data_IF_676566645868
#
_entry.id   IF_676566645868
#
_cell.length_a   1.000
_cell.length_b   1.000
_cell.length_c   1.000
_cell.angle_alpha   90.00
_cell.angle_beta   90.00
_cell.angle_gamma   90.00
#
_symmetry.space_group_name_H-M   'P 1'
#
loop_
_entity.id
_entity.type
_entity.pdbx_description
1 polymer ?
#
# COMPACT_ATOMS: atom_id res chain seq x y z
N UNK A 1 0.57 -25.91 -37.03
CA UNK A 1 1.22 -27.40 -37.64
C UNK A 1 1.07 -28.45 -38.47
N UNK A 2 -0.50 -28.14 -39.21
CA UNK A 2 -0.98 -28.51 -40.75
C UNK A 2 0.20 -28.22 -41.67
N UNK A 3 0.26 -26.60 -41.54
CA UNK A 3 1.80 -26.07 -42.08
C UNK A 3 2.96 -27.12 -42.39
N UNK A 4 3.42 -27.26 -41.46
CA UNK A 4 4.75 -27.56 -41.35
C UNK A 4 4.41 -29.51 -41.73
N UNK A 5 3.56 -30.33 -41.65
CA UNK A 5 3.06 -31.36 -42.30
C UNK A 5 3.40 -31.70 -43.45
N UNK A 6 2.27 -30.82 -44.07
CA UNK A 6 2.95 -30.01 -45.94
C UNK A 6 3.71 -30.16 -46.64
N UNK A 7 4.89 -29.27 -45.83
CA UNK A 7 5.94 -29.31 -46.27
C UNK A 7 7.05 -29.87 -45.87
N UNK A 8 7.02 -30.83 -45.20
CA UNK A 8 7.59 -32.06 -45.08
C UNK A 8 6.94 -33.14 -45.98
N UNK A 9 5.79 -33.24 -46.58
CA UNK A 9 5.25 -33.99 -47.46
C UNK A 9 5.76 -33.98 -48.90
N UNK A 10 5.45 -32.38 -49.15
CA UNK A 10 5.94 -32.05 -50.07
C UNK A 10 7.40 -31.89 -51.05
N UNK A 11 8.60 -31.59 -49.55
CA UNK A 11 9.92 -32.03 -49.68
C UNK A 11 10.13 -33.38 -50.21
N UNK A 12 9.28 -34.46 -49.32
CA UNK A 12 9.75 -35.55 -49.65
C UNK A 12 9.54 -35.92 -51.11
N UNK A 13 7.98 -35.36 -51.27
CA UNK A 13 7.38 -35.76 -52.71
C UNK A 13 8.65 -34.95 -53.58
N UNK A 14 9.63 -33.77 -53.83
CA UNK A 14 10.31 -33.25 -54.73
C UNK A 14 11.38 -34.05 -54.98
N UNK A 15 12.06 -34.66 -53.67
CA UNK A 15 12.88 -36.14 -53.09
C UNK A 15 12.93 -37.05 -54.27
N UNK A 16 11.92 -37.51 -53.52
CA UNK A 16 11.11 -39.10 -54.83
C UNK A 16 11.14 -38.73 -55.88
N UNK A 17 10.52 -37.68 -56.71
CA UNK A 17 10.38 -37.70 -57.64
C UNK A 17 11.61 -37.29 -58.56
N UNK A 18 12.51 -36.23 -58.04
CA UNK A 18 14.13 -36.14 -58.38
C UNK A 18 14.67 -37.43 -58.67
N UNK A 19 14.47 -38.19 -57.70
CA UNK A 19 15.60 -39.63 -57.95
C UNK A 19 14.95 -40.51 -58.84
N UNK A 20 13.18 -40.34 -58.62
CA UNK A 20 13.03 -41.21 -59.84
C UNK A 20 12.84 -40.82 -61.00
N UNK A 21 13.04 -39.80 -61.80
CA UNK A 21 13.34 -39.16 -63.18
C UNK A 21 14.63 -39.76 -63.35
N UNK A 22 15.90 -39.86 -62.33
CA UNK A 22 17.36 -39.79 -62.67
C UNK A 22 16.95 -41.33 -62.61
N UNK A 23 16.11 -42.19 -62.24
CA UNK A 23 16.36 -43.89 -62.64
C UNK A 23 15.33 -43.88 -63.88
N UNK A 24 14.29 -43.53 -63.80
CA UNK A 24 13.93 -43.48 -65.10
C UNK A 24 14.55 -43.38 -66.34
N UNK A 25 15.77 -42.24 -66.32
CA UNK A 25 16.54 -42.30 -67.68
C UNK A 25 17.46 -43.38 -67.79
N UNK A 26 17.79 -43.78 -66.51
CA UNK A 26 18.97 -44.82 -66.59
C UNK A 26 18.51 -46.13 -66.61
N UNK A 27 17.04 -46.57 -66.61
CA UNK A 27 16.51 -47.43 -67.13
C UNK A 27 16.12 -47.57 -68.55
N UNK A 28 16.19 -46.12 -69.19
CA UNK A 28 15.82 -46.58 -70.76
C UNK A 28 16.94 -46.08 -71.14
N UNK A 29 18.29 -45.80 -70.73
CA UNK A 29 19.58 -45.76 -71.54
C UNK A 29 19.91 -47.18 -71.29
N UNK A 30 19.37 -48.29 -70.83
CA UNK A 30 20.00 -49.74 -70.31
C UNK A 30 19.20 -50.42 -71.02
N UNK A 31 17.85 -50.16 -71.76
CA UNK A 31 17.48 -50.97 -72.97
C UNK A 31 18.43 -51.08 -74.35
N UNK A 32 18.11 -52.17 -74.96
CA UNK A 32 19.18 -53.00 -75.88
C UNK A 32 18.41 -52.31 -77.37
N UNK A 33 19.11 -51.55 -78.44
CA UNK A 33 18.67 -51.49 -79.78
C UNK A 33 17.20 -52.26 -79.83
N UNK A 34 16.64 -52.80 -79.72
CA UNK A 34 15.60 -53.43 -80.08
C UNK A 34 14.89 -53.41 -79.20
N UNK A 35 14.90 -52.74 -77.87
CA UNK A 35 13.86 -52.36 -76.02
C UNK A 35 13.94 -53.20 -75.70
N UNK A 36 14.53 -54.54 -75.74
CA UNK A 36 14.06 -55.89 -74.85
C UNK A 36 15.56 -55.70 -73.38
N UNK A 37 15.17 -56.10 -72.89
CA UNK A 37 15.66 -56.62 -71.43
C UNK A 37 15.29 -57.99 -71.28
N UNK A 38 15.94 -58.80 -71.06
CA UNK A 38 15.51 -60.06 -69.95
C UNK A 38 14.77 -60.01 -68.96
N UNK A 39 13.55 -60.70 -68.77
CA UNK A 39 12.84 -60.42 -67.32
C UNK A 39 13.71 -60.77 -66.10
N UNK A 40 15.14 -61.09 -66.10
CA UNK A 40 15.84 -61.27 -64.81
C UNK A 40 16.76 -59.84 -65.24
N UNK A 41 16.69 -59.37 -66.19
CA UNK A 41 17.62 -57.93 -65.94
C UNK A 41 16.73 -56.81 -65.61
N UNK A 42 15.71 -57.09 -65.87
CA UNK A 42 14.61 -56.13 -65.91
C UNK A 42 14.29 -55.94 -63.86
N UNK A 43 14.32 -57.36 -63.42
CA UNK A 43 13.87 -57.57 -62.23
C UNK A 43 14.85 -56.68 -61.64
N UNK A 44 15.93 -57.50 -61.53
CA UNK A 44 17.44 -56.83 -60.74
C UNK A 44 17.41 -54.99 -60.95
N UNK A 45 17.59 -54.88 -62.15
CA UNK A 45 17.47 -53.23 -62.17
C UNK A 45 16.02 -52.81 -61.51
N UNK A 46 14.90 -53.00 -61.41
CA UNK A 46 13.67 -52.75 -60.77
C UNK A 46 14.12 -53.23 -59.12
N UNK A 47 14.69 -53.70 -59.05
CA UNK A 47 15.04 -53.95 -57.26
C UNK A 47 16.27 -52.71 -56.08
N UNK A 48 17.20 -52.86 -57.21
CA UNK A 48 18.23 -51.89 -57.01
C UNK A 48 17.62 -50.19 -57.14
N UNK A 49 16.22 -49.88 -58.20
CA UNK A 49 16.29 -48.83 -57.99
C UNK A 49 15.25 -48.60 -57.32
N UNK A 50 14.28 -49.37 -56.66
CA UNK A 50 13.55 -49.44 -55.64
C UNK A 50 13.93 -49.32 -54.44
N UNK A 51 15.38 -49.75 -54.20
CA UNK A 51 16.53 -49.69 -53.15
C UNK A 51 17.03 -48.43 -52.82
N UNK A 52 16.90 -47.84 -53.70
CA UNK A 52 17.85 -45.92 -53.75
C UNK A 52 16.68 -44.88 -53.37
N UNK A 53 14.69 -45.59 -53.51
CA UNK A 53 14.30 -44.45 -53.48
C UNK A 53 13.01 -44.69 -52.02
N UNK A 54 13.66 -46.09 -51.29
CA UNK A 54 12.81 -46.81 -50.83
C UNK A 54 11.20 -46.76 -50.77
N UNK A 55 10.94 -47.18 -51.96
CA UNK A 55 9.61 -47.04 -53.03
C UNK A 55 9.38 -48.56 -53.45
N UNK A 56 8.35 -48.92 -53.39
CA UNK A 56 7.28 -49.85 -54.37
C UNK A 56 7.61 -49.48 -56.02
N UNK A 57 7.98 -50.41 -56.92
CA UNK A 57 8.53 -49.75 -58.16
C UNK A 57 7.85 -51.15 -59.26
N UNK A 58 6.40 -50.62 -59.71
CA UNK A 58 6.42 -51.72 -61.14
C UNK A 58 6.70 -51.26 -62.44
N UNK A 59 7.12 -52.18 -63.50
CA UNK A 59 7.38 -51.58 -64.75
C UNK A 59 6.12 -52.37 -65.57
N UNK A 60 4.87 -51.49 -66.19
CA UNK A 60 4.03 -51.32 -67.01
C UNK A 60 4.30 -51.72 -68.49
N UNK A 61 3.43 -52.72 -69.02
CA UNK A 61 4.12 -52.94 -70.82
C UNK A 61 2.85 -52.16 -71.81
N UNK A 62 2.73 -51.94 -72.89
CA UNK A 62 1.64 -51.36 -73.25
C UNK A 62 0.16 -52.33 -73.38
N UNK A 63 0.25 -53.56 -73.08
CA UNK A 63 -0.68 -54.32 -72.85
C UNK A 63 -1.51 -53.36 -71.49
N UNK A 64 -0.72 -52.86 -70.74
CA UNK A 64 -1.21 -52.84 -69.17
C UNK A 64 -1.05 -53.73 -68.15
N UNK A 65 -0.42 -54.48 -68.34
CA UNK A 65 0.17 -55.76 -67.61
C UNK A 65 1.63 -54.98 -66.74
N UNK A 66 1.87 -55.31 -65.51
CA UNK A 66 2.71 -55.19 -64.69
C UNK A 66 3.75 -56.45 -65.27
N UNK A 67 4.88 -56.15 -65.68
CA UNK A 67 6.34 -57.04 -66.32
C UNK A 67 7.14 -57.10 -65.16
N UNK A 68 7.14 -56.16 -64.00
CA UNK A 68 8.13 -55.88 -62.93
C UNK A 68 7.15 -55.71 -61.49
N UNK A 69 7.32 -55.73 -60.86
CA UNK A 69 6.84 -55.65 -59.44
C UNK A 69 8.46 -55.75 -58.35
N UNK A 70 8.55 -55.07 -57.67
CA UNK A 70 9.46 -54.97 -56.60
C UNK A 70 9.39 -55.89 -55.75
N UNK A 71 7.91 -55.57 -55.31
CA UNK A 71 7.48 -56.52 -53.76
C UNK A 71 6.59 -58.19 -54.70
N UNK A 72 6.58 -58.06 -56.21
CA UNK A 72 6.68 -59.46 -56.72
C UNK A 72 4.93 -59.79 -56.46
N UNK A 73 4.37 -59.05 -55.88
CA UNK A 73 2.45 -59.31 -55.50
C UNK A 73 1.79 -59.23 -56.92
N UNK A 74 2.16 -58.01 -57.57
CA UNK A 74 1.23 -57.54 -59.00
C UNK A 74 1.47 -57.97 -59.97
N UNK A 75 2.73 -58.96 -60.32
CA UNK A 75 3.57 -59.31 -61.22
C UNK A 75 2.82 -60.13 -62.20
N UNK A 76 2.21 -60.15 -63.24
CA UNK A 76 1.50 -60.79 -64.35
C UNK A 76 -0.29 -59.80 -64.22
N UNK A 77 -0.34 -59.07 -63.30
CA UNK A 77 -1.77 -58.10 -63.07
C UNK A 77 -2.00 -57.21 -64.17
N UNK A 78 -2.91 -56.95 -64.44
CA UNK A 78 -3.26 -55.73 -65.42
C UNK A 78 -3.61 -54.22 -64.28
N UNK A 79 -2.61 -53.03 -64.63
CA UNK A 79 -2.83 -51.81 -64.08
C UNK A 79 -3.07 -50.78 -64.62
N UNK A 80 -4.22 -50.85 -64.53
CA UNK A 80 -5.04 -49.56 -65.61
C UNK A 80 -5.58 -48.70 -64.13
N UNK A 81 -4.54 -47.34 -64.24
CA UNK A 81 -4.85 -46.11 -63.65
C UNK A 81 -4.90 -45.45 -64.29
N UNK A 82 -5.63 -44.00 -64.55
CA UNK A 82 -5.40 -42.85 -65.50
C UNK A 82 -4.10 -42.36 -65.12
N UNK A 83 -3.19 -42.22 -64.80
CA UNK A 83 -1.71 -41.69 -65.03
C UNK A 83 -1.06 -42.71 -65.72
N UNK A 84 -1.08 -44.04 -65.61
CA UNK A 84 -1.19 -44.89 -66.16
C UNK A 84 -1.01 -44.81 -68.04
N UNK A 85 -1.99 -44.61 -67.84
CA UNK A 85 -3.34 -44.38 -69.29
C UNK A 85 -2.49 -42.73 -69.95
N UNK A 86 -2.63 -41.87 -69.14
CA UNK A 86 -2.08 -40.60 -69.48
C UNK A 86 -0.24 -40.84 -69.88
N UNK A 87 0.34 -41.70 -69.44
CA UNK A 87 1.75 -41.53 -69.51
C UNK A 87 2.01 -42.63 -71.12
N UNK A 88 1.02 -43.49 -71.22
CA UNK A 88 1.28 -43.80 -72.33
C UNK A 88 0.65 -43.47 -73.30
N UNK A 89 0.19 -42.13 -73.16
CA UNK A 89 -0.62 -41.12 -74.34
C UNK A 89 0.29 -40.13 -74.61
N UNK A 90 1.40 -40.13 -73.98
CA UNK A 90 2.50 -38.96 -74.45
C UNK A 90 1.85 -38.04 -72.94
N UNK A 91 0.83 -37.75 -72.53
CA UNK A 91 0.17 -36.70 -70.85
C UNK A 91 1.69 -37.26 -70.15
N UNK A 92 2.59 -36.06 -69.71
CA UNK A 92 3.09 -35.77 -68.35
C UNK A 92 2.20 -35.92 -67.23
N UNK A 93 2.23 -36.70 -66.67
CA UNK A 93 1.56 -36.58 -64.90
C UNK A 93 2.58 -35.94 -63.96
N UNK A 94 2.10 -35.42 -63.12
CA UNK A 94 2.68 -35.04 -61.66
C UNK A 94 2.94 -35.56 -60.40
N UNK A 95 3.83 -35.80 -59.95
CA UNK A 95 3.68 -36.62 -58.85
C UNK A 95 2.77 -35.43 -57.84
N UNK A 96 2.04 -36.81 -56.96
CA UNK A 96 0.82 -36.68 -56.46
C UNK A 96 0.85 -37.58 -54.78
N UNK A 97 0.09 -37.15 -53.99
CA UNK A 97 -0.09 -37.68 -52.47
C UNK A 97 -1.79 -38.04 -52.21
N UNK A 98 -1.19 -39.67 -52.34
CA UNK A 98 -2.63 -40.46 -52.10
C UNK A 98 -2.79 -40.74 -50.24
N UNK A 99 -3.45 -39.28 -49.88
CA UNK A 99 -3.64 -39.41 -48.71
C UNK A 99 -4.29 -40.59 -47.78
N UNK A 100 -5.34 -41.25 -48.40
CA UNK A 100 -5.77 -42.57 -48.43
C UNK A 100 -4.98 -43.77 -48.03
N UNK A 101 -3.99 -44.09 -48.86
CA UNK A 101 -3.43 -45.03 -48.91
C UNK A 101 -1.85 -44.46 -48.11
N UNK A 102 -1.52 -43.16 -47.43
CA UNK A 102 -0.44 -42.52 -47.13
C UNK A 102 0.62 -42.59 -47.88
N UNK A 103 0.48 -42.39 -48.99
CA UNK A 103 1.42 -42.87 -50.25
C UNK A 103 1.96 -41.73 -51.39
N UNK A 104 3.34 -41.72 -51.48
CA UNK A 104 3.16 -40.73 -52.82
C UNK A 104 3.09 -41.62 -54.29
N UNK A 105 2.74 -40.72 -55.02
CA UNK A 105 2.36 -41.43 -56.22
C UNK A 105 3.33 -41.31 -57.36
N UNK A 106 4.21 -41.57 -58.51
CA UNK A 106 4.97 -41.08 -59.05
C UNK A 106 4.46 -42.24 -60.74
N UNK A 107 4.83 -41.43 -61.40
CA UNK A 107 4.73 -42.09 -63.18
C UNK A 107 5.05 -41.70 -64.14
N UNK A 108 5.61 -42.50 -65.10
CA UNK A 108 6.65 -42.06 -65.99
C UNK A 108 6.77 -42.75 -66.95
N UNK A 109 7.03 -42.18 -68.11
CA UNK A 109 7.22 -42.67 -69.35
C UNK A 109 8.70 -43.33 -69.59
N UNK A 110 8.80 -44.55 -69.78
CA UNK A 110 10.02 -45.02 -70.24
C UNK A 110 10.04 -44.93 -72.16
N UNK A 111 11.00 -44.40 -72.65
CA UNK A 111 11.01 -43.88 -74.08
C UNK A 111 12.17 -45.21 -74.77
N UNK A 112 12.05 -45.25 -76.06
CA UNK A 112 12.67 -46.20 -76.31
C UNK A 112 14.78 -45.54 -76.48
N UNK A 113 15.30 -45.99 -76.80
CA UNK A 113 16.78 -45.13 -77.19
C UNK A 113 16.80 -43.79 -77.67
N UNK A 114 15.73 -44.36 -79.11
CA UNK A 114 15.63 -42.81 -79.96
C UNK A 114 15.04 -41.64 -79.40
N UNK A 115 14.12 -41.63 -78.24
CA UNK A 115 13.17 -41.11 -78.08
C UNK A 115 11.76 -40.77 -78.33
N UNK A 116 11.40 -41.42 -79.34
CA UNK A 116 10.23 -41.95 -80.50
C UNK A 116 9.36 -42.26 -79.43
N UNK A 117 9.49 -43.69 -79.38
CA UNK A 117 7.98 -44.32 -78.76
C UNK A 117 8.20 -44.84 -77.43
N UNK A 118 7.22 -44.57 -76.57
CA UNK A 118 6.99 -44.69 -75.40
C UNK A 118 6.86 -47.19 -74.89
N UNK A 119 7.53 -47.38 -74.38
CA UNK A 119 8.30 -48.66 -74.33
C UNK A 119 7.30 -49.26 -72.88
N UNK A 120 7.71 -48.84 -71.69
CA UNK A 120 7.10 -49.10 -70.76
C UNK A 120 6.66 -47.61 -70.39
N UNK A 121 5.93 -48.18 -68.78
CA UNK A 121 5.78 -46.93 -67.85
C UNK A 121 6.07 -47.71 -66.43
N UNK A 122 6.80 -46.73 -65.68
CA UNK A 122 7.20 -46.68 -64.47
C UNK A 122 6.49 -46.18 -63.42
N UNK A 123 6.02 -47.17 -62.79
CA UNK A 123 4.98 -46.53 -61.14
C UNK A 123 5.43 -47.09 -60.18
N UNK A 124 5.72 -45.84 -59.38
CA UNK A 124 6.26 -45.81 -57.89
C UNK A 124 5.53 -45.51 -56.99
N UNK A 125 5.59 -46.12 -55.79
CA UNK A 125 4.93 -45.71 -54.86
C UNK A 125 5.92 -45.64 -53.60
N UNK A 126 5.95 -44.85 -52.98
CA UNK A 126 6.42 -44.22 -51.96
C UNK A 126 5.44 -43.87 -50.56
N UNK A 127 5.53 -44.34 -49.20
CA UNK A 127 5.15 -44.41 -48.41
C UNK A 127 5.42 -43.65 -47.79
N UNK A 128 4.73 -42.76 -46.73
CA UNK A 128 4.79 -41.36 -45.97
C UNK A 128 4.06 -41.63 -44.61
N UNK A 129 3.75 -42.95 -44.01
CA UNK A 129 3.57 -43.38 -43.04
C UNK A 129 4.09 -43.34 -41.71
N UNK A 130 5.25 -42.99 -42.32
CA UNK A 130 6.25 -42.50 -40.99
C UNK A 130 6.76 -41.83 -40.82
N UNK A 131 6.37 -40.74 -41.76
CA UNK A 131 5.89 -38.98 -41.86
C UNK A 131 4.75 -38.45 -40.45
N UNK A 132 3.34 -39.64 -40.93
CA UNK A 132 2.45 -38.99 -40.30
C UNK A 132 2.20 -40.01 -39.12
N UNK A 133 3.37 -40.79 -38.32
CA UNK A 133 3.50 -41.19 -37.06
C UNK A 133 4.10 -40.43 -36.52
N UNK A 134 5.19 -39.82 -37.12
CA UNK A 134 6.64 -38.54 -36.86
C UNK A 134 5.62 -37.34 -36.19
N UNK A 135 4.87 -37.00 -36.91
CA UNK A 135 3.86 -35.93 -36.63
C UNK A 135 3.11 -36.17 -35.44
N UNK A 136 2.05 -37.33 -35.72
CA UNK A 136 1.35 -37.45 -34.47
C UNK A 136 2.34 -37.91 -32.79
N UNK A 137 3.45 -37.87 -32.76
CA UNK A 137 3.99 -38.05 -31.76
C UNK A 137 4.14 -36.42 -31.55
N UNK A 138 4.87 -36.05 -32.25
CA UNK A 138 5.20 -34.72 -31.97
C UNK A 138 4.06 -33.55 -31.71
N UNK A 139 2.70 -34.07 -32.30
CA UNK A 139 1.22 -33.21 -31.35
C UNK A 139 1.20 -33.98 -30.56
N UNK A 140 1.17 -35.05 -29.85
CA UNK A 140 0.90 -35.59 -28.74
C UNK A 140 2.15 -35.03 -27.56
N UNK A 141 3.51 -34.93 -27.87
CA UNK A 141 4.50 -34.14 -27.04
C UNK A 141 4.08 -32.98 -27.03
N UNK A 142 4.01 -32.35 -27.79
CA UNK A 142 3.82 -30.74 -27.95
C UNK A 142 2.36 -30.72 -26.80
N UNK A 143 1.08 -31.32 -26.92
CA UNK A 143 0.04 -31.48 -26.35
C UNK A 143 0.16 -31.48 -25.01
N UNK A 144 1.17 -31.98 -24.71
CA UNK A 144 1.47 -32.55 -22.58
C UNK A 144 2.66 -31.47 -22.57
N UNK A 145 3.13 -31.17 -23.19
CA UNK A 145 4.01 -29.86 -22.87
C UNK A 145 3.17 -28.84 -22.62
N UNK A 146 2.13 -28.36 -23.31
CA UNK A 146 1.53 -27.68 -23.15
C UNK A 146 0.74 -27.67 -21.77
N UNK A 147 -0.04 -28.85 -22.05
CA UNK A 147 -0.97 -29.18 -20.06
C UNK A 147 -0.36 -29.28 -19.30
N UNK A 148 1.18 -29.58 -19.02
CA UNK A 148 2.20 -29.29 -18.00
C UNK A 148 2.47 -27.70 -17.67
N UNK A 149 2.77 -26.82 -19.07
CA UNK A 149 3.00 -25.90 -18.14
C UNK A 149 1.50 -25.16 -17.99
N UNK A 150 0.29 -25.12 -18.27
CA UNK A 150 -0.96 -24.63 -17.98
C UNK A 150 -0.64 -24.81 -16.81
N UNK A 151 -0.84 -26.02 -15.96
CA UNK A 151 -0.71 -26.65 -14.42
C UNK A 151 0.37 -25.66 -13.60
N UNK A 152 1.35 -25.61 -14.36
CA UNK A 152 2.84 -24.81 -13.41
C UNK A 152 2.02 -23.49 -12.93
N UNK A 153 1.51 -22.87 -14.38
CA UNK A 153 0.80 -21.39 -13.98
C UNK A 153 -0.24 -21.29 -13.47
N UNK A 154 -1.04 -22.25 -13.60
CA UNK A 154 -1.97 -22.36 -12.55
C UNK A 154 -1.59 -22.25 -11.31
N UNK A 155 -0.63 -23.44 -11.10
CA UNK A 155 -0.39 -23.39 -9.36
C UNK A 155 0.27 -21.77 -8.84
N UNK A 156 1.24 -21.74 -10.08
CA UNK A 156 2.18 -20.41 -9.36
C UNK A 156 1.13 -19.41 -9.82
N UNK A 157 -0.15 -18.91 -10.16
CA UNK A 157 -1.10 -18.03 -10.28
C UNK A 157 -1.62 -18.17 -8.44
N UNK A 158 -2.09 -19.39 -7.96
CA UNK A 158 -2.97 -19.75 -6.41
C UNK A 158 -2.23 -19.58 -5.25
N UNK A 159 -0.58 -20.08 -5.74
CA UNK A 159 0.15 -20.00 -4.62
C UNK A 159 0.42 -18.50 -4.36
N UNK A 160 0.96 -17.93 -5.95
CA UNK A 160 0.87 -16.45 -5.11
C UNK A 160 0.19 -14.97 -4.70
N UNK A 161 -1.01 -15.86 -5.65
CA UNK A 161 -2.46 -15.39 -4.85
C UNK A 161 -2.44 -15.65 -2.97
N UNK A 162 -2.68 -16.71 -2.95
CA UNK A 162 -2.17 -17.15 -1.45
C UNK A 162 -1.91 -16.23 -0.79
N UNK A 163 -0.19 -16.10 -1.42
CA UNK A 163 0.96 -15.03 -0.02
C UNK A 163 0.41 -13.45 -0.23
N UNK A 164 0.02 -13.10 -0.84
CA UNK A 164 -0.47 -11.95 -1.28
C UNK A 164 -1.90 -11.54 -0.55
N UNK A 165 -2.88 -12.47 -0.25
CA UNK A 165 -4.38 -11.65 0.41
C UNK A 165 -3.99 -12.50 2.01
N UNK A 166 -3.37 -13.20 2.41
CA UNK A 166 -3.49 -13.70 3.49
C UNK A 166 -2.96 -12.72 4.42
N UNK A 167 -1.97 -12.07 4.74
CA UNK A 167 -1.56 -10.64 4.97
C UNK A 167 -3.07 -9.76 5.24
N UNK A 168 -3.38 -8.85 4.13
CA UNK A 168 -4.97 -8.55 3.90
C UNK A 168 -5.89 -8.94 5.05
N UNK A 169 -5.85 -10.52 4.66
CA UNK A 169 -6.87 -10.76 5.79
C UNK A 169 -7.37 -10.68 7.58
N UNK A 170 -5.46 -10.62 7.76
CA UNK A 170 -5.02 -10.08 9.07
C UNK A 170 -4.78 -8.73 9.56
N UNK A 171 -5.21 -8.07 8.40
CA UNK A 171 -5.26 -6.64 8.63
C UNK A 171 -6.44 -5.96 8.51
N UNK A 172 -7.02 -6.95 8.05
CA UNK A 172 -8.92 -6.72 8.09
C UNK A 172 -9.78 -6.90 9.09
N UNK A 173 -9.28 -8.49 9.86
CA UNK A 173 -9.41 -9.25 11.01
C UNK A 173 -9.28 -8.23 12.00
N UNK A 174 -8.05 -7.42 12.01
CA UNK A 174 -7.35 -6.72 13.12
C UNK A 174 -8.30 -5.46 13.36
N UNK A 175 -8.44 -4.38 12.06
CA UNK A 175 -9.69 -2.91 12.15
C UNK A 175 -10.71 -3.56 12.34
N UNK A 176 -11.32 -4.81 12.54
CA UNK A 176 -12.42 -5.18 12.55
C UNK A 176 -12.90 -5.58 14.49
N UNK A 177 -11.44 -5.89 14.96
CA UNK A 177 -11.71 -6.31 16.51
C UNK A 177 -11.30 -4.59 17.01
N UNK A 178 -10.36 -3.55 16.37
CA UNK A 178 -10.39 -2.65 16.88
C UNK A 178 -12.06 -1.79 16.93
N UNK A 179 -12.66 -1.73 15.66
CA UNK A 179 -14.21 -1.57 16.05
C UNK A 179 -14.72 -1.53 17.34
N UNK A 180 -14.46 -3.21 17.58
CA UNK A 180 -15.09 -3.90 18.63
C UNK A 180 -14.42 -3.58 20.30
N UNK A 181 -13.36 -2.64 20.07
CA UNK A 181 -13.20 -2.13 21.55
C UNK A 181 -12.13 -2.48 21.41
N UNK A 182 -10.94 -3.64 20.94
CA UNK A 182 -9.68 -4.05 21.29
C UNK A 182 -8.64 -3.38 20.49
N UNK A 183 -8.40 -2.44 21.54
CA UNK A 183 -7.25 -1.04 20.75
C UNK A 183 -6.32 -2.07 21.35
N UNK A 184 -5.67 -2.44 22.07
CA UNK A 184 -4.15 -3.29 22.38
C UNK A 184 -3.45 -4.18 21.25
N UNK A 185 -4.20 -4.64 20.45
CA UNK A 185 -3.58 -5.78 19.06
C UNK A 185 -2.23 -5.18 18.26
N UNK A 186 -1.59 -5.43 18.44
CA UNK A 186 -0.15 -5.35 17.27
C UNK A 186 -0.41 -6.27 16.20
N UNK A 187 -0.17 -5.30 15.17
CA UNK A 187 -0.28 -6.20 14.21
C UNK A 187 1.24 -6.47 13.32
N UNK A 188 2.16 -7.67 13.47
CA UNK A 188 3.19 -7.96 13.50
C UNK A 188 3.61 -8.88 12.32
N UNK A 189 2.98 -8.81 10.38
CA UNK A 189 2.91 -8.75 9.66
C UNK A 189 4.65 -9.44 8.86
N UNK A 190 5.01 -10.67 9.29
CA UNK A 190 6.30 -10.71 8.28
C UNK A 190 6.52 -10.91 6.62
N UNK A 191 6.71 -9.91 5.92
CA UNK A 191 6.86 -10.25 4.28
C UNK A 191 7.69 -9.69 3.09
N UNK A 192 6.74 -9.30 2.05
CA UNK A 192 7.48 -8.17 1.38
C UNK A 192 7.46 -7.07 2.24
N UNK A 193 8.40 -5.51 1.88
CA UNK A 193 9.16 -4.85 2.24
C UNK A 193 7.86 -3.86 2.66
N UNK A 194 7.08 -3.70 1.47
CA UNK A 194 5.43 -2.96 2.09
C UNK A 194 4.53 -3.26 2.67
N UNK A 195 4.84 -4.50 3.07
CA UNK A 195 3.11 -5.13 3.65
C UNK A 195 3.85 -4.92 5.30
N UNK A 196 5.42 -5.25 5.43
CA UNK A 196 5.83 -4.66 6.90
C UNK A 196 5.59 -3.41 6.97
N UNK A 197 5.60 -2.00 5.98
CA UNK A 197 5.88 -0.65 5.80
C UNK A 197 4.33 -0.22 6.38
N UNK A 198 3.14 -1.27 5.71
CA UNK A 198 1.92 -0.68 6.43
C UNK A 198 1.45 -1.15 7.65
N UNK A 199 2.21 -2.65 8.10
CA UNK A 199 2.11 -2.70 9.35
C UNK A 199 2.77 -1.97 10.29
N UNK A 200 3.69 -1.11 10.04
CA UNK A 200 4.78 -0.61 11.01
C UNK A 200 3.44 0.74 11.09
N UNK A 201 2.95 1.83 9.98
CA UNK A 201 2.11 2.67 9.72
C UNK A 201 0.80 2.54 10.22
N UNK A 202 0.04 1.31 10.03
CA UNK A 202 -0.79 0.97 10.98
C UNK A 202 -0.77 0.79 12.99
N UNK A 203 0.24 -0.01 13.01
CA UNK A 203 0.41 0.33 14.22
C UNK A 203 0.71 1.85 14.99
N UNK A 204 1.21 2.69 14.03
CA UNK A 204 1.65 3.44 14.43
C UNK A 204 -0.06 4.22 14.90
N UNK A 205 -0.62 4.03 13.78
CA UNK A 205 -2.34 4.80 13.92
C UNK A 205 -2.83 4.28 15.45
N UNK A 206 -2.68 2.80 15.35
CA UNK A 206 -3.57 2.42 16.94
C UNK A 206 -2.97 2.74 17.89
N UNK A 207 -1.38 3.13 17.79
CA UNK A 207 -0.66 4.21 19.15
C UNK A 207 -1.41 5.37 19.30
N UNK A 208 -1.71 5.73 18.23
CA UNK A 208 -2.54 7.20 18.25
C UNK A 208 -3.35 7.43 18.99
N UNK A 209 -4.59 6.09 18.42
CA UNK A 209 -5.96 5.97 18.68
C UNK A 209 -6.14 5.44 19.97
N UNK A 210 -4.95 4.80 20.58
CA UNK A 210 -4.68 4.82 22.19
C UNK A 210 -4.60 5.80 22.97
N UNK A 211 -3.49 6.61 22.60
CA UNK A 211 -3.20 7.80 23.46
C UNK A 211 -4.60 8.75 23.40
N UNK A 212 -5.09 8.94 22.10
CA UNK A 212 -6.31 9.55 22.39
C UNK A 212 -7.59 9.36 23.39
N UNK A 213 -7.94 7.59 23.42
CA UNK A 213 -8.83 7.77 23.82
C UNK A 213 -8.28 7.09 25.33
N UNK A 214 -7.04 7.09 25.83
CA UNK A 214 -6.79 7.23 27.03
C UNK A 214 -6.70 8.60 27.19
N UNK A 215 -6.16 9.68 26.79
CA UNK A 215 -6.18 11.21 27.30
C UNK A 215 -7.93 11.69 27.62
N UNK A 216 -8.22 11.07 26.44
CA UNK A 216 -10.30 11.06 26.52
C UNK A 216 -10.71 10.87 27.73
N UNK A 217 -10.47 9.64 27.92
CA UNK A 217 -10.88 8.82 29.68
C UNK A 217 -10.75 9.55 30.89
N UNK A 218 -9.16 9.95 31.08
CA UNK A 218 -8.23 10.67 31.68
C UNK A 218 -9.17 12.03 32.21
N UNK A 219 -9.47 12.71 30.95
CA UNK A 219 -10.15 14.08 31.00
C UNK A 219 -11.75 13.80 31.45
N UNK A 220 -12.07 12.66 31.00
CA UNK A 220 -13.82 12.41 31.43
C UNK A 220 -13.52 12.12 33.57
N UNK A 221 -12.17 11.53 33.84
CA UNK A 221 -12.31 11.03 35.27
C UNK A 221 -11.89 12.55 36.17
N UNK A 222 -11.11 13.29 35.81
CA UNK A 222 -10.72 14.59 36.31
C UNK A 222 -11.95 15.34 36.32
N UNK A 223 -12.63 15.70 35.21
CA UNK A 223 -13.21 16.63 34.67
C UNK A 223 -14.75 16.15 35.77
N UNK A 224 -14.89 14.59 36.80
CA UNK A 224 -15.57 14.30 37.23
C UNK A 224 -14.92 14.41 38.95
N UNK A 225 -13.85 14.33 39.33
CA UNK A 225 -13.34 14.52 39.99
C UNK A 225 -13.18 16.27 40.63
N UNK A 226 -12.91 17.18 39.76
CA UNK A 226 -12.93 18.79 40.27
C UNK A 226 -13.90 18.89 39.99
N UNK A 227 -15.18 18.48 39.79
CA UNK A 227 -16.72 19.18 39.85
C UNK A 227 -17.09 18.29 40.93
N UNK A 228 -16.79 17.06 41.77
CA UNK A 228 -17.52 16.59 42.69
C UNK A 228 -16.62 16.88 43.83
N UNK A 229 -15.83 17.38 44.01
CA UNK A 229 -15.01 18.24 45.50
C UNK A 229 -15.92 19.78 45.49
N UNK A 230 -15.99 20.69 44.93
CA UNK A 230 -16.78 21.51 45.37
C UNK A 230 -18.24 21.23 45.78
N UNK A 231 -18.81 20.71 44.61
CA UNK A 231 -20.25 20.08 45.31
C UNK A 231 -20.07 19.04 46.39
N UNK A 232 -19.47 19.01 46.49
CA UNK A 232 -19.43 17.69 48.05
C UNK A 232 -19.25 18.81 48.94
N UNK A 233 -18.45 19.72 49.05
CA UNK A 233 -18.26 20.49 49.63
C UNK A 233 -19.31 21.83 50.17
N UNK A 234 -19.82 22.04 49.07
CA UNK A 234 -21.26 22.59 49.43
C UNK A 234 -22.19 21.91 49.92
N UNK A 235 -22.55 20.60 49.79
CA UNK A 235 -23.09 19.91 50.52
C UNK A 235 -22.97 20.04 51.72
N UNK A 236 -21.86 19.89 52.29
CA UNK A 236 -21.60 19.49 53.99
C UNK A 236 -21.85 20.48 54.00
N UNK A 237 -21.45 21.90 53.94
CA UNK A 237 -21.85 23.51 54.49
C UNK A 237 -23.18 23.46 54.53
N UNK A 238 -23.90 23.33 53.32
CA UNK A 238 -25.36 22.92 53.71
C UNK A 238 -26.06 21.87 54.78
N UNK A 239 -25.37 21.17 54.33
CA UNK A 239 -25.89 19.91 56.15
C UNK A 239 -25.75 20.50 57.19
N UNK A 240 -24.17 21.32 57.25
CA UNK A 240 -24.25 21.50 58.88
C UNK A 240 -24.81 22.44 58.99
N UNK A 241 -25.22 23.85 58.04
CA UNK A 241 -25.74 24.29 58.73
C UNK A 241 -27.52 24.25 58.75
N UNK A 242 -27.69 23.27 58.37
CA UNK A 242 -29.47 22.75 58.26
C UNK A 242 -29.79 21.73 59.84
N UNK A 243 -28.40 21.41 60.19
CA UNK A 243 -28.30 20.22 61.37
C UNK A 243 -28.60 20.86 62.53
N UNK A 244 -28.63 22.00 62.46
CA UNK A 244 -27.91 23.05 64.02
C UNK A 244 -29.28 23.91 64.07
N UNK A 245 -29.85 23.60 65.77
CA UNK A 245 -30.99 24.44 65.72
C UNK A 245 -30.95 26.14 65.91
N UNK A 246 -29.90 26.31 66.63
CA UNK A 246 -29.34 27.87 66.77
C UNK A 246 -28.47 28.30 66.41
N UNK A 247 -28.14 28.74 65.00
CA UNK A 247 -26.62 29.01 64.44
C UNK A 247 -26.28 30.38 65.00
N UNK A 248 -25.51 30.97 65.60
CA UNK A 248 -24.96 32.72 65.52
C UNK A 248 -25.16 33.24 64.30
N UNK A 249 -25.26 34.37 64.33
CA UNK A 249 -25.73 34.80 62.87
C UNK A 249 -23.86 35.38 62.40
N UNK A 250 -22.85 35.62 62.91
CA UNK A 250 -21.82 35.36 62.55
C UNK A 250 -21.42 34.20 61.76
N UNK A 251 -21.30 32.76 62.38
CA UNK A 251 -21.61 31.27 62.01
C UNK A 251 -22.24 31.40 60.67
N UNK A 252 -23.62 31.98 60.36
CA UNK A 252 -24.10 31.78 59.05
C UNK A 252 -23.49 32.24 57.87
N UNK A 253 -22.77 33.73 58.57
CA UNK A 253 -22.33 34.85 57.32
C UNK A 253 -21.46 33.78 57.18
N UNK A 254 -20.21 33.41 57.70
CA UNK A 254 -19.33 32.67 57.60
C UNK A 254 -19.30 31.47 56.57
N UNK A 255 -20.77 30.36 56.98
CA UNK A 255 -20.93 29.21 56.14
C UNK A 255 -21.40 29.95 54.39
N UNK A 256 -21.92 31.13 54.31
CA UNK A 256 -22.43 31.57 53.61
C UNK A 256 -22.00 32.38 52.73
N UNK A 257 -20.05 32.68 53.51
CA UNK A 257 -19.22 32.90 52.50
C UNK A 257 -18.66 32.06 51.77
N UNK A 258 -18.23 30.88 52.25
CA UNK A 258 -17.44 29.60 52.26
C UNK A 258 -17.87 29.23 51.18
N UNK A 259 -19.65 29.06 51.17
CA UNK A 259 -20.25 28.49 50.24
C UNK A 259 -20.33 29.17 48.84
N UNK A 260 -20.57 30.38 49.01
CA UNK A 260 -19.95 31.33 47.81
C UNK A 260 -18.89 31.12 46.96
N UNK A 261 -18.08 30.96 47.94
CA UNK A 261 -16.65 31.00 47.44
C UNK A 261 -16.45 29.18 47.08
N UNK A 262 -17.38 28.31 47.18
CA UNK A 262 -16.98 27.09 46.55
C UNK A 262 -17.67 26.91 45.51
N UNK A 263 -19.15 28.14 45.13
CA UNK A 263 -20.10 28.24 43.82
C UNK A 263 -18.95 28.83 42.78
N UNK A 264 -18.39 29.63 43.25
CA UNK A 264 -17.55 30.59 42.49
C UNK A 264 -16.00 29.72 41.65
N UNK A 265 -15.54 28.86 42.63
CA UNK A 265 -14.53 27.42 42.07
C UNK A 265 -15.23 26.53 40.79
N UNK A 266 -16.52 25.97 41.40
CA UNK A 266 -17.39 25.59 40.19
C UNK A 266 -17.40 26.35 39.20
N UNK A 267 -17.63 27.46 39.16
CA UNK A 267 -18.27 28.18 37.89
C UNK A 267 -16.65 28.38 37.26
N UNK A 268 -15.51 28.45 37.90
CA UNK A 268 -14.32 29.07 37.49
C UNK A 268 -14.22 27.42 36.41
N UNK A 269 -14.39 26.82 37.28
CA UNK A 269 -14.13 24.86 36.56
C UNK A 269 -14.50 24.74 35.33
N UNK A 270 -15.90 25.36 35.78
CA UNK A 270 -16.80 24.92 34.20
C UNK A 270 -16.51 26.20 32.83
N UNK A 271 -16.06 27.16 33.22
CA UNK A 271 -15.79 28.33 31.81
C UNK A 271 -14.36 27.81 31.52
N UNK A 272 -13.31 27.06 32.48
CA UNK A 272 -12.04 26.29 31.79
C UNK A 272 -12.52 25.47 30.89
N UNK A 273 -13.13 24.59 31.17
CA UNK A 273 -13.67 23.24 30.46
C UNK A 273 -14.51 23.48 29.39
N UNK A 274 -15.19 24.54 29.37
CA UNK A 274 -16.05 25.26 28.23
C UNK A 274 -15.62 26.27 27.25
N UNK A 275 -14.28 26.87 27.63
CA UNK A 275 -12.66 27.01 26.88
C UNK A 275 -12.03 25.55 26.29
N UNK A 276 -11.51 24.85 26.72
CA UNK A 276 -10.63 23.93 26.62
C UNK A 276 -11.65 22.90 25.90
N UNK A 277 -12.85 22.85 25.37
CA UNK A 277 -14.08 22.18 24.66
C UNK A 277 -13.87 22.85 23.09
N UNK A 278 -14.27 24.13 23.55
CA UNK A 278 -14.50 25.12 22.21
C UNK A 278 -12.97 24.90 21.49
N UNK A 279 -11.30 25.08 22.23
CA UNK A 279 -10.37 24.79 21.68
C UNK A 279 -10.42 23.34 20.69
N UNK A 280 -10.40 22.39 21.69
CA UNK A 280 -10.57 21.40 21.05
C UNK A 280 -11.19 20.89 19.44
N UNK A 281 -12.67 21.78 19.39
CA UNK A 281 -13.75 20.97 18.67
C UNK A 281 -13.54 21.93 16.97
N UNK A 282 -13.13 23.09 17.12
CA UNK A 282 -12.78 24.10 15.63
C UNK A 282 -11.42 24.19 15.21
N UNK A 283 -10.49 23.57 15.97
CA UNK A 283 -9.25 24.38 16.38
C UNK A 283 -9.57 26.47 16.24
N UNK A 284 -8.47 26.18 17.04
CA UNK A 284 -8.84 28.13 17.87
C UNK A 284 -9.12 28.88 16.78
N UNK A 285 -10.08 29.46 16.12
CA UNK A 285 -10.04 30.52 15.57
C UNK A 285 -9.82 31.87 15.98
N UNK A 286 -9.03 32.06 16.06
CA UNK A 286 -8.64 33.20 16.24
C UNK A 286 -9.39 34.63 15.86
N UNK A 287 -9.67 35.29 16.78
CA UNK A 287 -9.50 36.65 16.19
C UNK A 287 -8.79 37.87 15.92
N UNK A 288 -8.23 37.72 15.38
CA UNK A 288 -7.44 38.85 15.25
C UNK A 288 -7.15 40.04 14.85
N UNK A 289 -6.57 40.93 15.51
CA UNK A 289 -6.58 42.31 15.69
C UNK A 289 -5.07 43.07 15.91
N UNK A 290 -4.78 44.12 15.62
CA UNK A 290 -3.28 44.84 15.74
C UNK A 290 -3.31 45.35 17.18
N UNK A 291 -2.92 44.84 17.92
CA UNK A 291 -3.20 45.11 19.58
C UNK A 291 -1.64 45.78 19.76
N UNK A 292 -1.80 46.79 21.12
CA UNK A 292 -0.38 47.38 21.62
C UNK A 292 -0.31 46.38 23.29
N UNK A 293 0.47 45.56 22.85
CA UNK A 293 1.02 44.80 24.05
C UNK A 293 1.24 45.37 25.38
N UNK A 294 1.84 46.36 24.90
CA UNK A 294 2.47 47.44 26.18
C UNK A 294 1.09 47.66 27.07
N UNK A 295 0.00 48.29 26.58
CA UNK A 295 -1.41 48.34 27.28
C UNK A 295 -1.95 47.48 27.79
N UNK A 296 -1.59 46.36 26.93
CA UNK A 296 -2.34 44.80 27.62
C UNK A 296 -1.87 44.14 28.80
N UNK A 297 -0.58 44.14 29.56
CA UNK A 297 0.19 44.05 29.90
C UNK A 297 0.11 44.77 31.25
N UNK A 298 -0.29 46.11 31.01
CA UNK A 298 -0.54 47.27 32.01
C UNK A 298 -1.65 46.97 32.35
N UNK A 299 -2.84 46.66 32.07
CA UNK A 299 -3.59 46.52 32.01
C UNK A 299 -4.36 44.95 33.15
N UNK A 300 -3.44 44.16 32.99
CA UNK A 300 -3.48 42.69 33.32
C UNK A 300 -3.00 43.13 34.84
N UNK A 301 -1.72 43.74 34.73
CA UNK A 301 -1.42 44.15 35.35
C UNK A 301 -2.14 44.63 36.63
N UNK A 302 -2.79 45.73 36.41
CA UNK A 302 -3.57 46.75 36.79
C UNK A 302 -4.73 45.70 37.74
N UNK A 303 -5.45 44.62 37.22
CA UNK A 303 -6.23 43.74 38.01
C UNK A 303 -5.74 43.37 38.36
N UNK A 304 -4.78 42.89 38.40
CA UNK A 304 -3.85 41.46 39.86
C UNK A 304 -3.30 42.24 40.77
N UNK A 305 -3.23 43.28 40.79
CA UNK A 305 -2.45 44.25 41.81
C UNK A 305 -3.20 44.34 43.55
N UNK A 306 -4.74 43.82 43.02
CA UNK A 306 -5.21 43.84 44.58
C UNK A 306 -4.32 42.89 44.97
N UNK A 307 -4.77 41.47 44.09
CA UNK A 307 -4.63 39.83 44.65
C UNK A 307 -3.37 39.90 44.87
N UNK A 308 -1.77 40.66 44.42
CA UNK A 308 -0.72 40.39 44.88
C UNK A 308 -0.30 41.67 46.17
N UNK A 309 -1.00 42.54 46.57
CA UNK A 309 -1.23 43.14 47.52
C UNK A 309 -1.69 42.71 48.78
N UNK A 310 -2.58 41.73 48.88
CA UNK A 310 -2.88 41.22 49.99
C UNK A 310 -1.97 39.88 50.19
N UNK A 311 -1.10 39.64 49.62
CA UNK A 311 0.53 38.78 49.62
C UNK A 311 1.70 39.77 49.97
N UNK A 312 1.60 40.78 49.78
CA UNK A 312 2.95 41.85 49.65
C UNK A 312 3.94 41.24 48.52
N UNK A 313 3.07 41.20 47.56
CA UNK A 313 4.25 40.61 46.19
C UNK A 313 4.51 42.40 45.34
N UNK A 314 5.55 42.15 44.93
CA UNK A 314 5.92 43.65 44.26
C UNK A 314 5.91 43.18 42.46
N UNK A 315 4.51 43.71 42.00
CA UNK A 315 4.46 43.57 40.30
C UNK A 315 5.38 44.88 39.85
N UNK A 316 6.53 44.10 38.86
CA UNK A 316 7.07 45.11 37.91
C UNK A 316 6.65 45.14 36.24
N UNK A 317 6.75 46.03 35.57
CA UNK A 317 6.85 45.89 34.47
C UNK A 317 8.07 46.55 34.01
N UNK A 318 8.92 45.53 32.97
CA UNK A 318 10.09 46.16 32.41
C UNK A 318 9.62 46.25 30.75
N UNK A 319 9.65 47.47 29.48
CA UNK A 319 9.20 47.06 28.25
C UNK A 319 10.79 48.27 28.19
N UNK A 320 11.25 47.23 27.26
CA UNK A 320 12.47 47.95 26.28
C UNK A 320 12.18 48.82 25.26
N UNK A 321 10.70 48.77 24.42
CA UNK A 321 9.80 48.76 23.32
C UNK A 321 8.70 49.50 23.45
N UNK A 322 8.13 50.05 22.40
CA UNK A 322 6.70 49.70 22.32
C UNK A 322 6.46 48.13 21.34
N UNK A 323 5.45 47.83 21.40
CA UNK A 323 5.16 46.75 20.46
C UNK A 323 3.79 46.52 20.38
N UNK A 324 3.53 46.52 18.92
CA UNK A 324 2.00 46.56 18.36
C UNK A 324 2.40 44.76 17.17
N UNK A 325 1.18 44.31 18.04
CA UNK A 325 1.03 42.69 17.14
C UNK A 325 -0.25 42.43 16.86
N UNK A 326 -0.24 41.42 15.96
CA UNK A 326 -1.58 41.01 15.21
C UNK A 326 -1.75 39.70 16.15
N UNK A 327 -2.46 39.78 16.95
CA UNK A 327 -2.98 38.74 18.06
C UNK A 327 -4.66 38.79 18.16
N UNK A 328 -4.88 37.92 18.84
CA UNK A 328 -6.77 37.85 19.37
C UNK A 328 -6.60 37.79 20.99
N UNK A 329 -6.90 39.36 21.50
CA UNK A 329 -6.73 40.13 22.44
C UNK A 329 -7.08 39.93 23.38
N UNK A 330 -8.07 39.00 23.50
CA UNK A 330 -9.48 38.55 24.70
C UNK A 330 -8.33 37.03 24.74
N UNK A 331 -7.80 36.13 24.26
CA UNK A 331 -7.40 34.82 24.44
C UNK A 331 -5.99 35.04 24.90
N UNK A 332 -5.25 35.98 24.32
CA UNK A 332 -4.07 36.31 24.63
C UNK A 332 -3.56 36.69 26.05
N UNK A 333 -4.89 37.77 26.80
CA UNK A 333 -4.91 38.31 27.71
C UNK A 333 -5.05 37.37 28.59
N UNK A 334 -6.21 36.37 28.62
CA UNK A 334 -6.66 35.19 28.96
C UNK A 334 -5.13 34.28 29.44
N UNK A 335 -4.44 34.14 28.83
CA UNK A 335 -3.25 33.28 28.84
C UNK A 335 -1.74 34.46 29.55
N UNK A 336 -1.57 35.34 29.05
CA UNK A 336 -1.17 36.63 30.27
C UNK A 336 -1.48 36.46 31.60
N UNK A 337 -2.41 36.46 31.60
CA UNK A 337 -3.26 36.79 33.28
C UNK A 337 -3.22 35.77 33.67
N UNK A 338 -3.01 34.34 33.33
CA UNK A 338 -2.98 33.05 33.80
C UNK A 338 -1.49 32.77 34.86
N UNK A 339 -0.85 33.12 33.34
CA UNK A 339 0.82 33.38 33.70
C UNK A 339 1.32 34.37 34.93
N UNK A 340 0.78 35.59 35.25
CA UNK A 340 0.39 36.20 35.79
C UNK A 340 0.25 35.74 37.36
N UNK A 341 -1.00 35.75 37.52
CA UNK A 341 -1.99 34.98 38.47
C UNK A 341 -0.81 33.78 39.28
N UNK A 342 -0.65 33.18 38.44
CA UNK A 342 0.17 31.77 39.00
C UNK A 342 1.68 32.35 39.61
N UNK A 343 2.16 33.00 39.16
CA UNK A 343 3.53 34.00 39.11
C UNK A 343 3.31 34.63 40.90
N UNK A 344 2.02 35.11 40.99
CA UNK A 344 1.85 35.62 42.31
C UNK A 344 1.48 34.73 43.01
N UNK A 345 0.57 33.90 42.68
CA UNK A 345 -0.17 32.69 43.97
C UNK A 345 0.69 31.83 44.33
N UNK A 346 1.95 31.71 43.67
CA UNK A 346 3.04 30.41 44.08
C UNK A 346 3.91 31.23 44.84
N UNK A 347 4.13 32.43 44.82
CA UNK A 347 4.92 33.39 45.17
C UNK A 347 4.82 32.88 46.83
N UNK A 348 6.19 33.34 47.39
CA UNK A 348 6.55 33.74 48.78
C UNK A 348 6.26 35.19 48.98
N UNK A 349 5.68 35.46 50.46
CA UNK A 349 5.38 36.47 50.91
C UNK A 349 6.34 37.67 51.03
N UNK A 350 6.12 38.78 50.71
CA UNK A 350 7.22 39.99 50.35
C UNK A 350 8.22 39.59 49.25
N UNK A 351 7.53 38.58 48.28
CA UNK A 351 7.90 38.42 46.73
C UNK A 351 8.41 39.17 45.85
N UNK A 352 8.49 38.88 44.50
CA UNK A 352 8.20 40.33 43.35
C UNK A 352 7.62 38.97 42.06
N UNK A 353 7.30 39.97 41.07
CA UNK A 353 7.08 38.84 40.16
C UNK A 353 7.53 40.17 38.58
N UNK A 354 8.42 39.82 37.74
CA UNK A 354 9.11 40.53 36.86
C UNK A 354 8.39 40.07 35.44
N UNK A 355 7.90 41.66 34.84
CA UNK A 355 7.20 40.96 33.12
C UNK A 355 7.80 41.79 32.37
N UNK A 356 8.95 41.09 31.90
CA UNK A 356 9.43 42.18 30.46
C UNK A 356 8.79 42.02 29.17
N UNK A 357 9.03 42.90 28.29
CA UNK A 357 8.44 42.98 27.52
C UNK A 357 9.28 43.44 26.42
N UNK A 358 10.10 43.16 25.30
CA UNK A 358 10.95 43.06 24.00
C UNK A 358 10.43 42.82 22.90
N UNK A 359 10.81 42.98 21.61
CA UNK A 359 10.30 43.01 20.66
C UNK A 359 11.76 42.84 19.75
N UNK A 360 12.15 41.63 18.43
CA UNK A 360 13.08 41.99 17.29
C UNK A 360 12.28 42.71 16.36
N UNK A 361 12.59 42.46 14.56
CA UNK A 361 11.95 42.24 13.41
C UNK A 361 10.94 41.73 13.55
N UNK A 362 10.88 40.22 13.84
CA UNK A 362 9.93 39.50 14.14
C UNK A 362 9.06 38.92 14.81
N UNK A 363 9.52 38.89 16.06
CA UNK A 363 9.06 38.27 16.66
C UNK A 363 9.04 39.58 18.19
N UNK A 364 8.06 39.38 19.08
CA UNK A 364 7.74 40.01 20.68
C UNK A 364 8.08 38.90 21.59
N UNK A 365 9.09 38.80 22.58
CA UNK A 365 8.85 38.08 24.03
C UNK A 365 8.44 38.88 25.24
N UNK A 366 7.93 37.69 25.86
CA UNK A 366 7.17 38.19 27.13
C UNK A 366 7.67 37.52 28.38
N UNK A 367 8.92 37.73 28.77
CA UNK A 367 8.93 37.22 29.84
C UNK A 367 8.70 37.26 31.54
N UNK A 368 7.64 36.38 32.15
CA UNK A 368 7.59 36.47 33.39
C UNK A 368 7.92 35.60 34.32
N UNK A 369 8.90 36.63 35.39
CA UNK A 369 9.82 35.51 36.40
C UNK A 369 9.41 36.34 37.88
N UNK A 370 9.18 34.92 38.71
CA UNK A 370 8.66 34.98 40.11
C UNK A 370 10.28 34.67 40.83
N UNK A 371 9.97 34.95 41.96
CA UNK A 371 10.89 34.39 43.24
C UNK A 371 10.23 33.50 44.26
N UNK A 372 9.29 33.29 43.55
CA UNK A 372 8.45 31.89 44.58
C UNK A 372 9.22 31.10 44.93
N UNK A 373 8.07 29.65 44.96
CA UNK A 373 8.72 28.42 45.52
C UNK A 373 9.16 27.11 44.48
N UNK A 374 8.97 27.87 43.58
CA UNK A 374 9.50 27.23 42.26
C UNK A 374 8.83 25.82 41.86
N UNK A 375 9.22 25.42 40.75
CA UNK A 375 8.60 23.82 40.44
C UNK A 375 10.10 22.66 40.27
N UNK A 376 9.82 21.61 40.75
CA UNK A 376 10.45 20.63 40.99
C UNK A 376 11.04 19.81 39.43
N UNK A 377 12.09 19.82 39.16
CA UNK A 377 12.19 18.91 38.09
C UNK A 377 12.04 18.46 37.03
N UNK A 378 11.01 16.93 38.32
CA UNK A 378 10.24 16.25 37.67
C UNK A 378 9.15 16.54 37.25
N UNK A 379 8.98 17.75 37.50
CA UNK A 379 7.41 18.41 37.19
C UNK A 379 7.07 18.85 36.10
N UNK A 380 8.36 19.61 35.96
CA UNK A 380 8.34 20.64 34.29
C UNK A 380 7.79 20.42 33.33
N UNK A 381 8.04 19.26 32.88
CA UNK A 381 7.97 18.40 31.59
C UNK A 381 6.02 18.37 31.59
N UNK A 382 5.50 18.15 32.78
CA UNK A 382 4.06 17.90 32.90
C UNK A 382 3.19 19.15 33.40
N UNK A 383 3.87 20.17 33.62
CA UNK A 383 3.21 21.42 33.93
C UNK A 383 2.07 21.73 33.30
N UNK A 384 1.97 21.65 31.84
CA UNK A 384 0.97 21.98 30.58
C UNK A 384 -0.28 20.38 30.51
N UNK A 385 0.35 19.93 31.16
CA UNK A 385 -0.59 18.56 31.34
C UNK A 385 -2.03 19.21 31.40
N UNK A 386 -3.20 18.71 31.10
CA UNK A 386 -4.25 18.94 31.70
C UNK A 386 -4.86 18.28 33.02
N UNK A 387 -5.03 19.05 34.01
CA UNK A 387 -5.44 18.51 35.68
C UNK A 387 -4.17 18.30 36.08
N UNK A 388 -3.16 18.33 35.68
CA UNK A 388 -1.98 18.44 36.44
C UNK A 388 -1.06 19.46 37.29
N UNK A 389 -0.93 19.41 38.40
CA UNK A 389 -0.85 19.42 39.58
C UNK A 389 0.55 19.19 40.43
N UNK A 390 1.44 20.32 41.12
CA UNK A 390 2.64 19.68 41.69
C UNK A 390 2.41 19.01 42.99
N UNK A 391 1.34 19.57 43.70
CA UNK A 391 0.69 19.43 44.93
C UNK A 391 -0.75 19.45 45.11
N UNK A 392 -1.31 17.97 44.83
CA UNK A 392 -2.57 18.07 45.11
C UNK A 392 -3.23 18.64 46.56
N UNK A 393 -2.68 18.16 47.41
CA UNK A 393 -2.71 18.43 48.74
C UNK A 393 -2.54 20.18 49.41
N UNK A 394 -1.90 20.65 49.21
CA UNK A 394 -1.78 21.87 49.29
C UNK A 394 -2.47 23.05 48.42
N UNK A 395 -2.84 22.67 46.98
CA UNK A 395 -3.61 23.53 46.30
C UNK A 395 -5.10 23.18 45.91
N UNK A 396 -5.77 22.24 47.31
CA UNK A 396 -7.02 22.84 47.63
C UNK A 396 -7.18 24.06 48.57
N UNK A 397 -6.70 24.33 48.41
CA UNK A 397 -6.48 25.73 49.53
C UNK A 397 -6.07 27.07 48.92
N UNK A 398 -5.31 26.68 47.69
CA UNK A 398 -5.09 27.68 46.34
C UNK A 398 -5.96 27.74 45.43
N UNK A 399 -6.94 26.78 45.10
CA UNK A 399 -8.08 27.02 44.35
C UNK A 399 -7.58 26.63 42.63
N UNK A 400 -6.55 26.21 42.35
CA UNK A 400 -6.48 26.08 41.02
C UNK A 400 -6.82 24.83 40.48
N UNK A 401 -7.50 24.83 39.02
CA UNK A 401 -8.28 24.10 38.33
C UNK A 401 -7.03 22.42 37.22
N UNK A 402 -5.84 23.47 37.26
CA UNK A 402 -5.37 22.66 36.51
C UNK A 402 -5.18 22.72 35.27
N UNK A 403 -6.09 23.63 34.43
CA UNK A 403 -6.08 23.70 33.33
C UNK A 403 -5.63 25.12 32.81
N UNK A 404 -5.44 25.71 33.46
CA UNK A 404 -4.62 26.93 33.18
C UNK A 404 -3.92 27.65 32.25
N UNK A 405 -2.44 26.37 32.51
CA UNK A 405 -1.51 26.67 31.96
C UNK A 405 -1.73 25.48 30.60
N UNK A 406 -2.19 24.70 30.56
CA UNK A 406 -2.74 23.76 29.68
C UNK A 406 -3.24 24.70 28.34
N UNK A 407 -4.15 25.78 28.86
CA UNK A 407 -4.86 26.56 27.99
C UNK A 407 -4.01 27.75 27.55
N UNK A 408 -3.27 28.23 28.30
CA UNK A 408 -2.01 29.39 27.96
C UNK A 408 -1.27 28.86 27.08
N UNK A 409 -0.61 27.36 27.06
CA UNK A 409 0.44 26.29 25.84
C UNK A 409 -0.63 26.43 24.48
N UNK A 410 -2.41 26.09 24.44
CA UNK A 410 -2.62 26.33 23.47
C UNK A 410 -2.65 27.65 23.00
N UNK A 411 -3.22 29.00 23.18
CA UNK A 411 -3.50 29.95 23.25
C UNK A 411 -1.78 30.66 22.43
N UNK A 412 -1.03 30.22 23.45
CA UNK A 412 0.37 30.96 22.55
C UNK A 412 0.48 29.78 21.30
N UNK A 413 0.35 28.47 21.15
CA UNK A 413 0.34 27.66 19.73
C UNK A 413 -0.27 28.32 18.66
N UNK A 414 -1.69 28.68 19.04
CA UNK A 414 -2.72 28.72 18.20
C UNK A 414 -2.12 30.03 17.26
N UNK A 415 -1.25 31.00 18.37
CA UNK A 415 -0.77 32.14 17.68
C UNK A 415 1.10 32.21 16.87
N UNK A 416 0.81 30.85 16.79
CA UNK A 416 1.81 30.86 15.44
C UNK A 416 3.40 30.34 17.04
N UNK A 417 3.22 30.74 18.22
CA UNK A 417 4.22 30.99 19.30
C UNK A 417 4.49 29.86 19.55
N UNK A 418 5.28 30.35 20.64
CA UNK A 418 6.21 29.35 21.73
C UNK A 418 6.33 29.77 23.24
N UNK A 419 6.04 29.11 24.34
CA UNK A 419 6.31 28.80 25.78
C UNK A 419 7.22 28.31 26.10
N UNK A 420 8.43 28.43 26.53
CA UNK A 420 8.96 28.38 27.54
C UNK A 420 8.92 28.16 29.10
N UNK A 421 9.77 26.94 30.03
CA UNK A 421 9.70 27.32 31.27
C UNK A 421 11.40 27.12 31.91
N UNK A 422 11.41 27.78 32.94
CA UNK A 422 13.12 27.37 33.68
C UNK A 422 12.56 27.79 34.72
N UNK A 423 12.79 26.88 35.82
CA UNK A 423 12.44 26.74 37.07
C UNK A 423 13.76 25.91 37.82
N UNK A 424 13.53 26.28 39.20
CA UNK A 424 14.18 25.81 40.33
C UNK A 424 13.38 25.85 41.68
N UNK A 425 13.55 24.58 42.16
CA UNK A 425 13.07 24.53 43.60
C UNK A 425 13.53 25.37 44.36
N UNK A 426 12.74 26.23 45.04
CA UNK A 426 12.81 26.97 46.02
C UNK A 426 13.61 28.42 45.66
N UNK A 427 13.71 28.92 44.09
CA UNK A 427 14.36 29.93 43.62
C UNK A 427 13.41 31.14 43.16
N UNK A 428 12.30 30.14 42.08
CA UNK A 428 11.44 30.68 41.20
C UNK A 428 11.60 30.24 40.04
N UNK A 429 10.31 30.93 39.05
CA UNK A 429 9.68 30.12 38.23
C UNK A 429 10.21 31.52 36.77
N UNK A 430 10.99 31.25 35.80
CA UNK A 430 10.30 31.84 34.52
C UNK A 430 9.65 31.31 33.09
N UNK A 431 8.88 31.72 32.65
CA UNK A 431 8.06 31.41 31.71
C UNK A 431 8.57 32.47 30.23
N UNK A 432 9.14 32.32 29.90
CA UNK A 432 9.43 32.89 28.27
C UNK A 432 8.45 32.57 27.18
N UNK A 433 7.59 33.57 26.83
CA UNK A 433 6.64 33.22 25.68
C UNK A 433 7.14 34.06 24.36
N UNK A 434 6.87 33.94 23.59
CA UNK A 434 7.71 34.35 21.79
C UNK A 434 6.50 33.89 20.82
N UNK A 435 6.20 35.03 20.25
CA UNK A 435 5.12 35.25 19.38
C UNK A 435 5.31 36.41 18.23
N UNK A 436 4.86 35.51 16.72
CA UNK A 436 5.24 36.58 15.61
C UNK A 436 4.65 37.93 15.97
N UNK A 437 5.34 39.38 15.07
CA UNK A 437 4.34 40.23 15.43
C UNK A 437 3.54 39.80 13.95
N UNK A 438 3.39 39.53 13.22
CA UNK A 438 2.63 39.14 12.13
C UNK A 438 1.62 37.97 12.47
N UNK A 439 0.78 37.89 12.52
CA UNK A 439 -0.20 36.84 12.23
C UNK A 439 -0.28 36.32 10.77
N UNK A 440 0.53 34.87 10.11
CA UNK A 440 0.12 34.79 9.10
C UNK A 440 -0.88 33.40 8.70
N UNK A 441 -1.76 33.64 8.67
CA UNK A 441 -3.23 32.74 8.39
C UNK A 441 -2.43 31.00 7.80
#
# INVERSE_FOLDING_TARGET
MEIAEDAVISTRTNNVSAQFSVISTYFSNSLDEDGDLTDSEMTELAQTLAGLIDSRVQIIDRNFVIVTDTYQINRGKYCITEDVNNCFNGISTSPYVDEDNECIIITQAIMDSEGEEILYVMFATSSIADIYLAMNNIKLIAAAVIIILAIIVIFAAIFGSYLLTKPFSVITKTINRVDEGHLEENINLKGASEIEEISAAFNKMLDRINQLETSRQDFVSNVSHELKTPLTSMKVLADSLTSMDDVPNEMYREFMIDLSGEIDRGNAIIEDLLSLVKMDQTGLTLNISRTDINSLLERELKTIRPIAGEKNVELILESLRDVVADIDEIKFSMAVSNLIENAVKYNNPEGWVHVFLNADQTYFYIKIQDNGIGIPKESIDHIFDRFYRVDKSRSRQSGGTGLGLSITKQIILAHKGQIRVYSEEGTGTTFSIQVPLTYVR
#
